data_IF_444661152780
#
_entry.id   IF_444661152780
#
_cell.length_a   1.000
_cell.length_b   1.000
_cell.length_c   1.000
_cell.angle_alpha   90.00
_cell.angle_beta   90.00
_cell.angle_gamma   90.00
#
_symmetry.space_group_name_H-M   'P 1'
#
loop_
_entity.id
_entity.type
_entity.pdbx_description
1 polymer ?
#
# COMPACT_ATOMS: atom_id res chain seq x y z
N UNK A 1 -14.33 -15.88 -2.48
CA UNK A 1 -15.22 -15.68 -1.74
C UNK A 1 -15.10 -14.90 -0.62
N UNK A 2 -14.10 -15.24 0.60
CA UNK A 2 -13.53 -14.65 1.49
C UNK A 2 -12.70 -13.09 0.96
N UNK A 3 -11.81 -13.08 -0.07
CA UNK A 3 -10.92 -12.10 -0.67
C UNK A 3 -11.51 -11.28 -1.48
N UNK A 4 -12.70 -11.69 -1.88
CA UNK A 4 -13.30 -9.92 -2.55
C UNK A 4 -14.34 -9.94 -1.52
N UNK A 5 -15.15 -10.36 -0.53
CA UNK A 5 -16.08 -9.62 0.65
C UNK A 5 -14.66 -9.02 1.12
N UNK A 6 -13.65 -9.45 2.34
CA UNK A 6 -12.72 -8.61 2.37
C UNK A 6 -11.91 -7.28 1.51
N UNK A 7 -11.82 -7.75 0.43
CA UNK A 7 -10.91 -6.46 -0.02
C UNK A 7 -12.41 -5.14 -0.18
N UNK A 8 -14.15 -5.36 -0.62
CA UNK A 8 -14.58 -4.71 -1.09
C UNK A 8 -14.93 -4.00 0.32
N UNK A 9 -14.86 -4.83 1.24
CA UNK A 9 -14.94 -4.11 3.61
C UNK A 9 -13.97 -3.09 3.69
N UNK A 10 -12.93 -3.22 2.90
CA UNK A 10 -11.56 -2.77 2.85
C UNK A 10 -11.85 -1.18 2.26
N UNK A 11 -12.24 -1.46 0.92
CA UNK A 11 -12.73 -0.43 0.36
C UNK A 11 -13.68 0.55 0.15
N UNK A 12 -15.06 -0.10 1.40
CA UNK A 12 -15.81 0.24 2.01
C UNK A 12 -15.17 1.67 3.06
N UNK A 13 -14.60 0.64 3.88
CA UNK A 13 -13.88 2.12 5.04
C UNK A 13 -12.64 2.82 4.19
N UNK A 14 -12.41 2.28 3.62
CA UNK A 14 -11.04 3.45 3.23
C UNK A 14 -11.85 4.41 2.62
N UNK A 15 -13.10 4.69 1.41
CA UNK A 15 -14.08 5.01 1.43
C UNK A 15 -14.05 6.23 1.90
N UNK A 16 -15.10 5.84 3.04
CA UNK A 16 -15.08 6.31 4.76
C UNK A 16 -14.38 7.60 5.41
N UNK A 17 -13.03 6.46 5.09
CA UNK A 17 -11.78 7.59 5.90
C UNK A 17 -11.42 8.29 4.79
N UNK A 18 -11.72 8.69 3.53
CA UNK A 18 -11.47 9.69 2.09
C UNK A 18 -12.60 10.73 2.79
N UNK A 19 -13.82 10.15 2.61
CA UNK A 19 -14.82 11.19 2.88
C UNK A 19 -14.96 11.82 4.35
N UNK A 20 -14.19 11.16 5.10
CA UNK A 20 -14.35 12.31 6.52
C UNK A 20 -12.82 12.92 6.33
N UNK A 21 -12.17 12.37 5.59
CA UNK A 21 -10.95 13.11 5.99
C UNK A 21 -10.89 14.64 5.03
N UNK A 22 -11.45 14.14 3.90
CA UNK A 22 -11.88 15.10 2.70
C UNK A 22 -13.06 16.73 3.42
N UNK A 23 -13.62 16.44 4.65
CA UNK A 23 -14.36 17.33 5.21
C UNK A 23 -13.32 18.13 6.59
N UNK A 24 -12.00 17.55 6.99
CA UNK A 24 -11.44 18.20 7.78
C UNK A 24 -10.57 19.01 7.01
N UNK A 25 -10.95 20.56 7.50
CA UNK A 25 -10.17 21.76 6.89
C UNK A 25 -8.78 21.82 7.96
N UNK A 26 -8.73 21.08 8.93
CA UNK A 26 -7.60 21.17 9.40
C UNK A 26 -6.01 20.84 8.65
N UNK A 27 -5.04 22.08 9.53
CA UNK A 27 -3.99 22.49 8.33
C UNK A 27 -3.44 21.48 9.49
N UNK A 28 -2.16 20.77 9.18
CA UNK A 28 -1.26 20.21 10.03
C UNK A 28 0.24 20.55 9.32
N UNK A 29 1.17 21.09 10.58
CA UNK A 29 2.96 21.20 9.79
C UNK A 29 3.88 20.10 9.71
N UNK A 30 4.22 19.51 8.85
CA UNK A 30 5.12 18.20 8.49
C UNK A 30 6.23 18.26 8.84
N UNK A 31 6.98 18.31 9.79
CA UNK A 31 8.48 18.64 9.76
C UNK A 31 9.53 17.64 9.19
N UNK A 32 10.18 17.63 8.07
CA UNK A 32 11.35 17.28 7.57
C UNK A 32 12.27 17.34 8.13
N UNK A 33 13.71 16.81 7.67
CA UNK A 33 14.77 17.13 8.17
C UNK A 33 15.72 17.92 8.21
N UNK A 34 14.88 18.79 6.69
CA UNK A 34 16.10 20.35 6.52
C UNK A 34 14.46 21.04 6.04
N UNK A 35 13.30 20.94 5.89
CA UNK A 35 12.20 21.52 5.39
C UNK A 35 10.94 21.17 6.31
N UNK A 36 10.19 22.43 6.86
CA UNK A 36 8.50 22.43 7.22
C UNK A 36 7.82 22.65 5.96
N UNK A 37 6.65 21.59 6.24
CA UNK A 37 5.35 21.73 5.22
C UNK A 37 4.16 21.89 5.55
N UNK A 38 3.20 22.91 5.52
CA UNK A 38 1.95 22.56 5.96
C UNK A 38 0.71 22.43 4.45
N UNK A 39 0.39 21.28 5.63
CA UNK A 39 -0.07 20.04 4.72
C UNK A 39 -1.99 20.22 4.98
N UNK A 40 -3.34 20.12 4.80
CA UNK A 40 -4.31 19.77 5.36
C UNK A 40 -3.96 17.92 5.96
N UNK A 41 -4.75 18.07 6.57
CA UNK A 41 -5.40 16.28 7.03
C UNK A 41 -5.52 15.62 5.70
N UNK A 42 -6.39 15.75 4.99
CA UNK A 42 -6.83 15.35 3.75
C UNK A 42 -5.98 14.91 3.05
N UNK A 43 -4.92 15.55 2.81
CA UNK A 43 -3.33 16.16 1.92
C UNK A 43 -2.36 14.82 2.28
N UNK A 44 -2.54 14.83 3.98
CA UNK A 44 -1.19 14.22 4.38
C UNK A 44 -1.99 13.20 4.59
N UNK A 45 -3.00 12.15 4.54
CA UNK A 45 -4.22 10.88 4.79
C UNK A 45 -3.99 10.06 3.88
N UNK A 46 -4.17 11.36 2.64
CA UNK A 46 -4.33 10.28 0.80
C UNK A 46 -2.73 10.14 0.28
N UNK A 47 -1.73 10.92 0.68
CA UNK A 47 -0.50 11.08 0.53
C UNK A 47 0.26 9.93 0.77
N UNK A 48 0.32 9.39 2.49
CA UNK A 48 0.31 8.52 3.00
C UNK A 48 0.03 7.03 2.63
N UNK A 49 -0.98 7.26 2.32
CA UNK A 49 -2.14 6.26 1.98
C UNK A 49 -2.00 5.46 0.53
N UNK A 50 -1.84 6.34 -0.19
CA UNK A 50 -1.40 6.41 -1.65
C UNK A 50 -0.15 5.55 -2.01
N UNK A 51 1.22 6.26 -1.34
CA UNK A 51 2.35 5.45 -1.19
C UNK A 51 2.68 4.56 -0.22
N UNK A 52 1.90 4.53 0.53
CA UNK A 52 2.06 3.09 1.24
C UNK A 52 1.09 1.97 0.62
N UNK A 53 0.21 2.13 -0.19
CA UNK A 53 -0.68 0.67 -0.81
C UNK A 53 0.39 0.42 -2.38
N UNK A 54 1.17 1.65 -2.67
CA UNK A 54 1.81 1.42 -3.95
C UNK A 54 2.73 0.91 -3.52
N UNK A 55 3.60 0.80 -2.46
CA UNK A 55 4.78 0.06 -1.70
C UNK A 55 4.37 -1.52 -1.36
N UNK A 56 3.26 -1.42 -0.63
CA UNK A 56 3.05 -2.70 -0.47
C UNK A 56 2.60 -3.74 -1.82
N UNK A 57 2.00 -3.08 -2.69
CA UNK A 57 1.90 -4.21 -3.95
C UNK A 57 2.99 -4.23 -4.56
N UNK A 58 3.90 -3.41 -4.70
CA UNK A 58 5.30 -3.49 -5.27
C UNK A 58 5.87 -4.89 -4.19
N UNK A 59 6.38 -4.52 -3.20
CA UNK A 59 6.84 -5.05 -2.60
C UNK A 59 6.15 -6.89 -2.75
N UNK A 60 4.62 -6.87 -2.35
CA UNK A 60 4.34 -7.93 -2.64
C UNK A 60 4.65 -8.86 -4.31
N UNK A 61 4.37 -7.93 -5.53
CA UNK A 61 4.92 -8.26 -6.85
C UNK A 61 6.28 -8.93 -6.39
N UNK A 62 7.04 -8.39 -5.87
CA UNK A 62 8.10 -8.51 -5.79
C UNK A 62 8.52 -10.04 -5.70
N UNK A 63 8.19 -10.33 -4.24
CA UNK A 63 8.33 -11.56 -2.72
C UNK A 63 7.41 -12.27 -4.12
N UNK A 64 6.01 -11.97 -4.70
CA UNK A 64 5.78 -13.27 -4.96
C UNK A 64 6.89 -13.71 -6.79
N UNK A 65 7.49 -12.68 -7.63
CA UNK A 65 8.31 -13.04 -8.06
C UNK A 65 9.81 -13.68 -8.36
N UNK A 66 10.09 -13.56 -7.15
CA UNK A 66 11.34 -13.95 -6.26
C UNK A 66 10.76 -15.48 -5.57
N UNK A 67 10.03 -15.85 -5.29
CA UNK A 67 9.30 -16.89 -5.05
C UNK A 67 9.26 -17.80 -6.42
N UNK A 68 8.68 -17.51 -6.92
CA UNK A 68 8.51 -18.14 -8.44
C UNK A 68 9.72 -18.73 -9.24
N UNK A 69 10.63 -18.16 -9.14
CA UNK A 69 11.70 -18.20 -9.46
C UNK A 69 12.47 -19.27 -8.90
N UNK A 70 12.55 -18.99 -7.12
CA UNK A 70 13.40 -19.82 -6.80
C UNK A 70 12.52 -21.42 -7.08
N UNK A 71 11.51 -21.62 -7.06
CA UNK A 71 10.79 -22.64 -7.31
C UNK A 71 11.03 -23.37 -8.58
N UNK A 72 11.56 -22.42 -10.09
CA UNK A 72 11.60 -22.61 -11.12
C UNK A 72 12.99 -23.45 -10.88
N UNK A 73 13.93 -23.09 -10.49
CA UNK A 73 15.48 -23.54 -10.24
C UNK A 73 15.84 -24.65 -9.63
N UNK A 74 14.48 -24.71 -8.54
CA UNK A 74 14.76 -26.28 -7.74
C UNK A 74 14.17 -27.08 -8.86
N UNK A 75 12.77 -26.98 -9.52
CA UNK A 75 12.49 -28.15 -10.18
C UNK A 75 13.55 -28.49 -11.26
N UNK A 76 14.02 -27.54 -11.71
CA UNK A 76 15.16 -27.81 -12.78
C UNK A 76 16.00 -28.89 -12.37
N UNK A 77 16.51 -28.66 -11.19
CA UNK A 77 17.75 -29.57 -10.81
C UNK A 77 17.50 -31.04 -10.01
N UNK A 78 16.09 -31.11 -10.14
CA UNK A 78 15.20 -32.51 -9.67
C UNK A 78 15.22 -33.32 -11.35
N UNK A 79 15.77 -32.84 -12.28
CA UNK A 79 14.93 -33.52 -13.66
C UNK A 79 16.09 -34.00 -14.28
N UNK A 80 17.73 -33.47 -13.20
CA UNK A 80 18.57 -33.83 -13.71
C UNK A 80 19.58 -34.73 -13.19
N UNK A 81 18.94 -35.26 -12.20
CA UNK A 81 19.45 -36.55 -11.40
C UNK A 81 18.49 -37.42 -11.70
#
# INVERSE_FOLDING_TARGET
MRIYFTLLLVLILLAIAFVFGSQNDQIISLNYLIARIELSIAAAVSLFTGIGFFLGLLATIIWRLIRKGKKSLAKNRSTEI
#
